data_IF_095622808478
#
_entry.id   IF_095622808478
#
_cell.length_a   1.000
_cell.length_b   1.000
_cell.length_c   1.000
_cell.angle_alpha   90.00
_cell.angle_beta   90.00
_cell.angle_gamma   90.00
#
_symmetry.space_group_name_H-M   'P 1'
#
loop_
_entity.id
_entity.type
_entity.pdbx_description
1 polymer ?
#
# COMPACT_ATOMS: atom_id res chain seq x y z
N UNK A 1 14.44 -0.15 21.67
CA UNK A 1 13.60 0.80 20.75
C UNK A 1 14.53 0.93 19.37
N UNK A 2 13.83 0.98 18.21
CA UNK A 2 14.49 1.28 16.82
C UNK A 2 15.30 1.02 16.61
N UNK A 3 16.03 2.12 17.44
CA UNK A 3 17.64 2.55 16.78
C UNK A 3 18.72 1.45 17.97
N UNK A 4 18.23 0.80 18.51
CA UNK A 4 18.82 -0.20 19.61
C UNK A 4 18.90 -1.13 18.19
N UNK A 5 17.81 -2.04 17.61
CA UNK A 5 17.04 -2.99 17.10
C UNK A 5 18.38 -2.75 16.07
N UNK A 6 18.54 -1.84 15.23
CA UNK A 6 19.68 -1.02 13.83
C UNK A 6 21.34 -1.65 14.63
N UNK A 7 21.18 -0.91 15.25
CA UNK A 7 22.98 -0.72 15.72
C UNK A 7 23.65 -2.27 16.08
N UNK A 8 22.28 -2.81 16.68
CA UNK A 8 22.28 -4.23 16.70
C UNK A 8 22.68 -5.64 15.47
N UNK A 9 22.21 -4.92 14.63
CA UNK A 9 21.83 -5.75 13.50
C UNK A 9 20.93 -6.58 13.22
N UNK A 10 20.12 -6.67 14.11
CA UNK A 10 19.09 -7.66 13.76
C UNK A 10 17.74 -7.83 12.92
N UNK A 11 17.99 -6.71 12.09
CA UNK A 11 17.46 -6.66 11.26
C UNK A 11 16.86 -8.01 10.26
N UNK A 12 18.04 -8.67 10.10
CA UNK A 12 17.75 -10.08 9.14
C UNK A 12 17.23 -11.06 10.02
N UNK A 13 17.68 -11.47 10.94
CA UNK A 13 17.18 -12.36 12.37
C UNK A 13 15.53 -11.65 12.56
N UNK A 14 15.17 -11.13 12.87
CA UNK A 14 13.97 -10.49 12.64
C UNK A 14 13.13 -11.04 11.13
N UNK A 15 13.83 -10.41 10.35
CA UNK A 15 12.93 -11.17 8.75
C UNK A 15 12.72 -12.45 8.71
N UNK A 16 13.61 -13.18 8.97
CA UNK A 16 13.77 -14.94 9.06
C UNK A 16 12.82 -15.35 10.27
N UNK A 17 12.72 -14.85 11.02
CA UNK A 17 11.78 -15.19 12.48
C UNK A 17 10.53 -15.06 12.31
N UNK A 18 9.94 -14.33 11.36
CA UNK A 18 8.81 -13.91 10.59
C UNK A 18 8.24 -15.42 9.84
N UNK A 19 9.20 -16.32 9.46
CA UNK A 19 8.48 -17.48 8.87
C UNK A 19 8.26 -18.65 9.68
N UNK A 20 8.72 -18.32 10.60
CA UNK A 20 8.71 -19.45 11.92
C UNK A 20 7.90 -19.59 13.32
N UNK A 21 8.00 -18.29 13.62
CA UNK A 21 7.54 -17.99 15.12
C UNK A 21 6.34 -18.19 14.86
N UNK A 22 5.70 -18.08 16.29
CA UNK A 22 4.36 -18.26 16.58
C UNK A 22 3.30 -16.70 16.31
N UNK A 23 2.20 -16.61 15.75
CA UNK A 23 1.40 -15.15 15.86
C UNK A 23 1.70 -14.38 16.62
N UNK A 24 1.60 -14.58 17.77
CA UNK A 24 1.78 -13.06 19.04
C UNK A 24 3.42 -12.72 18.68
N UNK A 25 4.15 -13.35 18.24
CA UNK A 25 5.30 -12.94 17.71
C UNK A 25 5.47 -12.57 17.14
N UNK A 26 5.09 -12.64 15.77
CA UNK A 26 5.32 -12.91 14.63
C UNK A 26 4.17 -10.94 14.38
N UNK A 27 3.48 -10.66 15.06
CA UNK A 27 2.85 -9.27 15.10
C UNK A 27 3.65 -8.33 16.29
N UNK A 28 4.71 -8.91 17.05
CA UNK A 28 5.84 -7.85 18.17
C UNK A 28 7.16 -8.04 17.05
N UNK A 29 7.17 -9.03 15.97
CA UNK A 29 8.35 -8.89 14.92
C UNK A 29 7.92 -7.52 14.34
N UNK A 30 6.83 -7.49 13.34
CA UNK A 30 6.14 -6.71 12.19
C UNK A 30 6.14 -5.36 13.24
N UNK A 31 5.63 -4.89 14.36
CA UNK A 31 5.79 -3.72 14.66
C UNK A 31 7.16 -3.36 15.83
N UNK A 32 7.88 -3.90 15.57
CA UNK A 32 9.77 -3.79 15.47
C UNK A 32 10.10 -3.46 14.33
N UNK A 33 9.92 -4.12 13.29
CA UNK A 33 10.04 -4.29 11.70
C UNK A 33 9.59 -2.42 11.48
N UNK A 34 8.39 -2.71 11.33
CA UNK A 34 7.82 -1.07 11.37
C UNK A 34 8.50 0.15 11.63
N UNK A 35 8.72 0.09 12.92
CA UNK A 35 9.93 1.28 13.75
C UNK A 35 10.97 1.21 13.04
N UNK A 36 11.72 0.36 12.65
CA UNK A 36 13.08 0.31 12.42
C UNK A 36 12.72 0.92 10.84
N UNK A 37 12.09 0.29 9.96
CA UNK A 37 12.41 0.81 8.04
C UNK A 37 11.56 1.76 8.07
N UNK A 38 11.04 2.79 9.21
CA UNK A 38 10.82 4.24 9.25
C UNK A 38 12.12 5.14 9.66
N UNK A 39 12.82 4.70 9.40
CA UNK A 39 14.75 4.70 9.57
C UNK A 39 15.68 4.35 8.07
N UNK A 40 15.66 3.28 7.92
CA UNK A 40 16.04 2.56 7.07
C UNK A 40 15.67 1.00 6.51
N UNK A 41 16.15 0.60 5.05
CA UNK A 41 15.24 -0.40 4.68
C UNK A 41 16.59 -1.53 4.51
N UNK A 42 17.48 -0.77 4.04
CA UNK A 42 18.17 -2.01 3.45
C UNK A 42 19.09 -3.07 4.08
N UNK A 43 19.18 -3.29 5.22
CA UNK A 43 18.88 -4.82 5.62
C UNK A 43 17.73 -5.20 5.75
N UNK A 44 16.90 -5.52 5.78
CA UNK A 44 15.98 -5.75 5.14
C UNK A 44 15.80 -6.21 4.11
N UNK A 45 15.68 -5.31 3.21
CA UNK A 45 15.82 -5.93 1.62
C UNK A 45 16.51 -7.03 1.54
N UNK A 46 17.68 -6.98 1.91
CA UNK A 46 18.78 -7.99 1.77
C UNK A 46 18.61 -9.17 2.52
N UNK A 47 17.84 -8.90 3.39
CA UNK A 47 17.01 -10.44 4.24
C UNK A 47 16.05 -10.98 3.33
N UNK A 48 15.53 -10.28 2.23
CA UNK A 48 14.29 -10.69 1.49
C UNK A 48 12.93 -10.79 2.20
N UNK A 49 12.99 -9.21 3.29
CA UNK A 49 11.58 -8.56 3.91
C UNK A 49 10.46 -8.69 2.52
N UNK A 50 11.01 -8.25 1.76
CA UNK A 50 9.39 -8.10 0.85
C UNK A 50 9.02 -9.45 0.46
N UNK A 51 9.75 -10.46 -0.02
CA UNK A 51 9.11 -11.59 -0.27
C UNK A 51 8.45 -12.76 0.85
N UNK A 52 8.88 -12.36 1.94
CA UNK A 52 8.50 -12.77 3.47
C UNK A 52 6.97 -12.28 3.76
N UNK A 53 6.90 -10.50 3.70
CA UNK A 53 6.11 -9.85 3.68
C UNK A 53 5.05 -10.27 3.14
N UNK A 54 4.99 -10.15 1.45
CA UNK A 54 4.03 -11.10 0.93
C UNK A 54 3.90 -11.95 1.30
N UNK A 55 4.16 -13.29 1.69
CA UNK A 55 3.53 -14.17 2.12
C UNK A 55 2.64 -14.04 3.07
N UNK A 56 3.02 -13.05 4.12
CA UNK A 56 2.57 -12.86 5.44
C UNK A 56 0.47 -12.17 4.67
N UNK A 57 0.58 -11.50 3.54
CA UNK A 57 -0.25 -10.98 3.58
C UNK A 57 -1.87 -11.81 3.09
N UNK A 58 -1.31 -12.80 2.84
CA UNK A 58 -2.24 -13.92 2.62
C UNK A 58 -2.29 -14.79 4.26
N UNK A 59 -2.42 -14.50 5.59
CA UNK A 59 -2.14 -14.80 6.55
C UNK A 59 -3.68 -15.14 7.08
N UNK A 60 -4.08 -15.89 8.04
CA UNK A 60 -5.17 -15.91 8.64
C UNK A 60 -5.72 -15.21 9.71
N UNK A 61 -4.80 -14.70 10.54
CA UNK A 61 -4.71 -13.52 11.40
C UNK A 61 -5.11 -12.19 10.21
N UNK A 62 -5.92 -11.59 10.87
CA UNK A 62 -6.19 -9.99 10.24
C UNK A 62 -4.72 -9.07 10.96
N UNK A 63 -4.43 -9.46 12.14
CA UNK A 63 -3.51 -8.74 12.78
C UNK A 63 -2.38 -8.90 11.93
N UNK A 64 -1.52 -10.01 11.62
CA UNK A 64 -0.53 -9.60 11.02
C UNK A 64 -0.87 -9.69 9.21
N UNK A 65 -1.80 -9.76 8.61
CA UNK A 65 -2.14 -9.15 7.13
C UNK A 65 -1.91 -7.57 7.26
N UNK A 66 -2.70 -6.86 8.22
CA UNK A 66 -2.39 -5.72 8.44
C UNK A 66 -1.12 -4.85 8.61
N UNK A 67 -0.64 -5.43 10.14
CA UNK A 67 1.13 -5.83 10.39
C UNK A 67 1.64 -5.62 9.10
N UNK A 68 1.59 -6.70 8.01
CA UNK A 68 2.43 -7.13 6.92
C UNK A 68 2.44 -5.57 5.88
N UNK A 69 1.06 -5.72 5.48
CA UNK A 69 0.92 -4.64 4.52
C UNK A 69 1.51 -3.23 5.27
N UNK A 70 1.22 -3.27 6.34
CA UNK A 70 1.68 -1.70 6.77
C UNK A 70 3.36 -1.74 6.90
N UNK A 71 4.22 -3.10 6.99
CA UNK A 71 5.84 -2.84 6.78
C UNK A 71 5.90 -2.80 5.06
N UNK A 72 5.37 -3.24 4.72
CA UNK A 72 5.72 -2.98 2.74
C UNK A 72 4.95 -1.69 2.63
N UNK A 73 4.25 -0.84 3.39
CA UNK A 73 3.95 0.77 3.35
C UNK A 73 5.43 1.41 3.43
N UNK A 74 5.83 0.93 4.84
CA UNK A 74 7.30 1.54 5.53
C UNK A 74 8.46 1.79 4.09
N UNK A 75 8.21 0.22 3.83
CA UNK A 75 9.36 -0.15 2.69
C UNK A 75 9.03 0.65 1.21
N UNK A 76 8.01 0.60 1.03
CA UNK A 76 7.54 1.93 -0.01
C UNK A 76 8.12 2.94 -0.18
N UNK A 77 7.87 3.20 1.24
CA UNK A 77 8.45 4.83 1.39
C UNK A 77 9.74 5.22 1.08
N UNK A 78 10.15 4.58 1.00
CA UNK A 78 11.93 4.31 0.25
C UNK A 78 11.71 3.83 -1.27
N UNK A 79 13.02 5.15 -1.68
CA UNK A 79 12.91 4.92 -3.29
C UNK A 79 13.69 3.54 -3.57
N UNK A 80 14.38 2.47 -3.08
CA UNK A 80 15.12 1.06 -2.90
C UNK A 80 14.01 0.10 -2.41
N UNK A 81 12.99 0.56 -1.55
CA UNK A 81 11.90 0.17 -1.10
C UNK A 81 10.44 -0.40 -2.45
N UNK A 82 10.52 0.85 -3.36
CA UNK A 82 9.22 1.05 -4.20
C UNK A 82 9.75 -0.13 -5.51
N UNK A 83 11.08 -0.12 -5.81
CA UNK A 83 11.76 -1.03 -6.51
C UNK A 83 11.22 -2.81 -6.28
N UNK A 84 11.75 -2.74 -4.79
CA UNK A 84 11.86 -4.06 -4.42
C UNK A 84 10.37 -4.98 -4.60
N UNK A 85 9.60 -3.62 -3.80
CA UNK A 85 8.02 -4.52 -4.28
C UNK A 85 7.96 -4.31 -5.67
N UNK A 86 8.33 -3.90 -6.62
CA UNK A 86 7.93 -4.11 -7.68
C UNK A 86 8.18 -5.45 -8.64
N UNK A 87 9.81 -5.71 -8.14
CA UNK A 87 10.32 -6.96 -9.04
C UNK A 87 10.02 -8.31 -7.94
N UNK A 88 9.59 -8.22 -6.78
CA UNK A 88 9.23 -9.34 -6.10
C UNK A 88 8.30 -9.57 -5.80
N UNK A 89 6.91 -8.78 -7.06
CA UNK A 89 5.82 -9.24 -7.86
C UNK A 89 4.64 -8.92 -6.38
N UNK A 90 4.99 -7.87 -5.10
CA UNK A 90 3.92 -7.81 -4.09
C UNK A 90 2.72 -6.85 -4.26
N UNK A 91 2.95 -6.12 -5.34
CA UNK A 91 1.49 -5.34 -5.89
C UNK A 91 0.70 -6.11 -6.25
N UNK A 92 0.14 -7.18 -6.90
CA UNK A 92 -1.18 -8.17 -7.30
C UNK A 92 -1.20 -8.59 -5.74
N UNK A 93 -0.17 -8.65 -4.75
CA UNK A 93 -0.83 -9.36 -3.67
C UNK A 93 -1.79 -8.05 -2.45
N UNK A 94 -1.44 -6.86 -2.80
CA UNK A 94 -1.57 -5.68 -1.72
C UNK A 94 -3.21 -5.46 -2.89
N UNK A 95 -3.21 -5.96 -4.13
CA UNK A 95 -4.30 -5.55 -4.60
C UNK A 95 -5.41 -6.44 -3.78
N UNK A 96 -5.38 -7.58 -3.87
CA UNK A 96 -6.20 -8.71 -3.43
C UNK A 96 -6.86 -8.38 -1.97
N UNK A 97 -6.25 -7.44 -1.44
CA UNK A 97 -6.18 -7.03 -0.02
C UNK A 97 -7.12 -5.95 0.31
N UNK A 98 -7.59 -4.81 -0.95
CA UNK A 98 -8.27 -4.09 -1.06
C UNK A 98 -9.75 -4.24 -0.99
N UNK A 99 -10.21 -5.63 -1.28
CA UNK A 99 -11.69 -6.27 -0.57
C UNK A 99 -11.51 -7.00 0.44
N UNK A 100 -10.33 -7.09 1.26
CA UNK A 100 -10.37 -7.60 2.59
C UNK A 100 -11.83 -7.15 3.57
N UNK A 101 -12.01 -7.97 4.21
CA UNK A 101 -13.50 -7.39 5.42
C UNK A 101 -12.87 -6.69 6.42
N UNK A 102 -11.63 -6.65 6.32
CA UNK A 102 -11.48 -5.96 7.82
C UNK A 102 -10.56 -4.73 7.34
N UNK A 103 -11.43 -3.41 7.85
CA UNK A 103 -11.09 -2.34 7.58
C UNK A 103 -9.33 -1.96 8.09
N UNK A 104 -8.93 -2.48 8.83
CA UNK A 104 -7.39 -2.12 9.37
C UNK A 104 -6.52 -2.58 8.19
N UNK A 105 -6.71 -4.01 7.44
CA UNK A 105 -6.43 -4.91 6.42
C UNK A 105 -6.15 -3.67 4.71
N UNK A 106 -7.73 -2.80 4.41
CA UNK A 106 -7.61 -2.16 3.36
C UNK A 106 -7.04 -0.82 3.96
N UNK A 107 -6.94 -0.26 5.12
CA UNK A 107 -5.93 0.92 5.17
C UNK A 107 -4.77 0.89 4.80
N UNK A 108 -4.45 -0.40 5.40
CA UNK A 108 -2.98 -0.63 5.42
C UNK A 108 -2.31 -1.05 4.03
N UNK A 109 -2.88 -2.01 3.56
CA UNK A 109 -3.07 -2.27 1.68
C UNK A 109 -3.00 -1.21 0.74
N UNK A 110 -4.35 -0.05 0.83
CA UNK A 110 -4.52 0.81 -0.09
C UNK A 110 -3.21 2.04 0.36
N UNK A 111 -2.69 1.71 1.57
CA UNK A 111 -1.38 2.78 1.74
C UNK A 111 0.35 2.33 1.03
N UNK A 112 0.08 1.17 1.63
CA UNK A 112 1.30 0.51 0.69
C UNK A 112 1.13 0.70 -0.54
N UNK A 113 -0.10 0.03 -1.54
CA UNK A 113 0.34 -0.06 -2.61
C UNK A 113 0.02 1.83 -3.40
N UNK A 114 -0.30 2.84 -2.52
CA UNK A 114 -0.21 4.46 -2.73
C UNK A 114 1.27 4.62 -3.12
N UNK A 115 2.26 4.20 -2.23
CA UNK A 115 3.43 4.41 -1.98
C UNK A 115 4.09 3.84 -2.81
N UNK A 116 3.77 2.40 -3.18
CA UNK A 116 4.59 1.46 -4.42
C UNK A 116 4.60 1.74 -5.64
N UNK A 117 3.16 2.15 -6.19
CA UNK A 117 3.07 2.42 -7.55
C UNK A 117 3.09 4.36 -8.17
N UNK A 118 4.31 4.54 -7.22
CA UNK A 118 4.13 5.79 -7.72
C UNK A 118 5.88 5.78 -8.64
N UNK A 119 6.12 4.76 -8.86
CA UNK A 119 7.06 4.17 -9.97
C UNK A 119 6.14 4.00 -11.44
N UNK A 120 6.80 4.40 -12.81
CA UNK A 120 5.98 3.46 -13.88
C UNK A 120 5.72 2.48 -13.75
N UNK A 121 6.83 1.29 -13.47
CA UNK A 121 6.79 0.25 -13.51
C UNK A 121 5.68 -0.54 -12.31
N UNK A 122 5.38 0.44 -10.93
CA UNK A 122 4.47 -0.52 -10.02
C UNK A 122 2.84 0.18 -10.75
N UNK A 123 2.87 1.51 -11.31
CA UNK A 123 1.21 1.90 -11.80
C UNK A 123 1.18 0.69 -13.48
N UNK A 124 1.98 0.15 -14.19
CA UNK A 124 2.40 -0.96 -14.98
C UNK A 124 1.74 -2.38 -14.18
N UNK A 125 2.09 -2.50 -13.39
CA UNK A 125 1.96 -3.82 -12.14
C UNK A 125 0.92 -3.79 -11.84
N UNK A 126 0.41 -2.38 -11.29
CA UNK A 126 -1.44 -2.55 -10.55
C UNK A 126 -2.23 -2.54 -11.87
N UNK A 127 -2.40 -1.65 -12.97
CA UNK A 127 -2.89 -1.81 -14.04
C UNK A 127 -3.06 -3.60 -14.70
N UNK A 128 -1.93 -3.86 -14.83
CA UNK A 128 -1.84 -5.57 -14.94
C UNK A 128 -3.09 -6.33 -13.96
N UNK A 129 -3.18 -5.88 -12.80
CA UNK A 129 -3.78 -6.50 -11.48
C UNK A 129 -5.08 -6.09 -11.29
N UNK A 130 -5.43 -5.79 -12.03
CA UNK A 130 -6.87 -4.64 -12.04
C UNK A 130 -7.50 -3.72 -10.93
N UNK A 131 -6.68 -2.82 -10.55
CA UNK A 131 -6.40 -2.49 -9.08
C UNK A 131 -8.10 -1.12 -9.26
N UNK A 132 -8.21 -1.02 -10.44
CA UNK A 132 -9.12 0.38 -10.65
C UNK A 132 -10.64 0.01 -9.77
N UNK A 133 -11.16 -1.15 -9.90
CA UNK A 133 -12.61 -1.74 -9.49
C UNK A 133 -12.71 -1.27 -7.92
N UNK A 134 -11.72 -2.23 -7.18
CA UNK A 134 -11.70 -2.17 -5.81
C UNK A 134 -11.27 -1.00 -5.04
N UNK A 135 -10.41 -0.21 -5.74
CA UNK A 135 -10.12 1.31 -5.27
C UNK A 135 -11.41 2.21 -5.27
N UNK A 136 -12.03 2.22 -6.56
CA UNK A 136 -13.30 2.67 -6.34
C UNK A 136 -14.53 2.61 -5.80
N UNK A 137 -14.62 0.98 -5.35
CA UNK A 137 -15.55 1.37 -4.35
C UNK A 137 -14.94 1.77 -2.59
N UNK A 138 -13.77 1.21 -2.41
CA UNK A 138 -13.35 2.13 -1.05
C UNK A 138 -13.53 3.88 -1.58
N UNK A 139 -13.35 4.29 -2.45
CA UNK A 139 -13.94 6.06 -2.48
C UNK A 139 -15.51 5.94 -2.75
N UNK A 140 -16.00 5.20 -2.73
CA UNK A 140 -17.55 5.10 -2.57
C UNK A 140 -17.81 5.08 -1.30
N UNK A 141 -17.28 3.79 -0.34
CA UNK A 141 -18.43 3.38 0.80
C UNK A 141 -17.21 3.80 1.51
N UNK A 142 -15.91 3.52 2.00
CA UNK A 142 -15.17 4.13 2.77
C UNK A 142 -15.41 5.25 3.38
N UNK A 143 -15.09 5.57 4.95
CA UNK A 143 -14.98 6.93 5.43
C UNK A 143 -13.34 7.10 6.15
N UNK A 144 -12.38 5.85 6.02
CA UNK A 144 -11.07 6.06 6.60
C UNK A 144 -9.97 6.41 5.77
N UNK A 145 -9.32 6.38 6.39
CA UNK A 145 -7.67 6.49 5.37
C UNK A 145 -7.53 6.30 4.24
N UNK A 146 -8.33 4.98 4.84
CA UNK A 146 -8.69 4.42 2.48
C UNK A 146 -8.73 5.16 1.59
N UNK A 147 -10.18 5.29 2.12
CA UNK A 147 -10.70 6.33 1.05
C UNK A 147 -9.62 7.38 0.66
N UNK A 148 -8.77 8.14 1.20
CA UNK A 148 -8.07 9.33 0.86
C UNK A 148 -6.59 8.50 -0.04
N UNK A 149 -6.13 7.51 0.71
CA UNK A 149 -5.43 6.66 -0.29
C UNK A 149 -5.73 6.34 -1.43
N UNK A 150 -6.95 5.83 -1.15
CA UNK A 150 -7.65 5.32 -2.55
C UNK A 150 -7.80 6.42 -3.99
N UNK A 151 -8.13 7.29 -3.66
CA UNK A 151 -8.25 8.64 -4.71
C UNK A 151 -7.05 9.09 -4.98
N UNK A 152 -5.69 8.98 -3.90
CA UNK A 152 -4.48 9.29 -4.64
C UNK A 152 -3.60 8.11 -5.26
N UNK A 153 -4.04 7.03 -4.96
CA UNK A 153 -3.61 5.95 -5.82
C UNK A 153 -4.17 5.84 -7.11
N UNK A 154 -5.50 6.25 -7.34
CA UNK A 154 -6.82 6.59 -8.63
C UNK A 154 -5.73 7.46 -9.31
N UNK A 155 -5.41 8.49 -8.52
CA UNK A 155 -4.63 9.81 -9.29
C UNK A 155 -3.41 9.32 -9.95
N UNK A 156 -2.87 8.27 -9.19
CA UNK A 156 -1.28 7.66 -10.54
C UNK A 156 -1.87 6.92 -11.66
N UNK A 157 -2.93 6.30 -10.98
CA UNK A 157 -3.28 5.24 -12.38
C UNK A 157 -4.06 6.17 -13.41
N UNK A 158 -4.86 7.33 -13.28
CA UNK A 158 -4.87 8.50 -14.28
C UNK A 158 -3.68 9.29 -14.96
N UNK A 159 -2.71 9.25 -14.58
CA UNK A 159 -1.75 9.79 -15.23
C UNK A 159 -0.99 8.74 -16.76
N UNK A 160 -1.81 6.77 -16.58
CA UNK A 160 -1.97 6.26 -17.48
C UNK A 160 -2.91 6.42 -18.76
N UNK A 161 -2.47 6.48 -20.22
CA UNK A 161 -3.85 6.53 -20.99
C UNK A 161 -4.63 5.47 -20.56
N UNK A 162 -4.80 4.60 -20.08
CA UNK A 162 -5.65 3.53 -20.42
C UNK A 162 -6.40 3.44 -18.86
N UNK A 163 -5.79 3.76 -18.17
CA UNK A 163 -6.37 3.97 -16.36
C UNK A 163 -7.14 5.52 -16.11
N UNK A 164 -6.58 6.69 -17.40
CA UNK A 164 -7.86 7.93 -17.18
C UNK A 164 -8.82 7.53 -18.23
N UNK A 165 -8.61 6.92 -19.66
CA UNK A 165 -10.14 6.71 -20.19
C UNK A 165 -10.98 5.68 -18.88
N UNK A 166 -10.50 4.57 -18.14
CA UNK A 166 -11.22 3.96 -17.62
C UNK A 166 -11.87 5.10 -16.33
N UNK A 167 -11.34 6.01 -15.91
CA UNK A 167 -11.50 6.68 -14.76
C UNK A 167 -12.48 7.70 -14.90
N UNK A 168 -12.30 8.18 -16.45
CA UNK A 168 -13.38 9.06 -16.41
C UNK A 168 -14.73 8.86 -17.04
N UNK A 169 -15.20 7.32 -16.70
CA UNK A 169 -16.26 6.61 -16.82
C UNK A 169 -16.75 6.70 -15.40
N UNK A 170 -16.37 6.93 -14.47
CA UNK A 170 -16.35 6.59 -12.97
C UNK A 170 -16.19 8.39 -12.56
N UNK A 171 -15.88 9.28 -12.71
CA UNK A 171 -15.90 10.69 -12.32
C UNK A 171 -16.62 11.08 -12.07
N UNK A 172 -18.00 10.89 -11.72
CA UNK A 172 -19.28 10.90 -10.83
C UNK A 172 -18.72 10.69 -8.58
N UNK A 173 -18.21 9.42 -9.22
CA UNK A 173 -17.26 8.95 -7.99
C UNK A 173 -16.45 10.18 -6.96
N UNK A 174 -15.39 10.82 -7.76
CA UNK A 174 -15.01 11.71 -7.12
C UNK A 174 -15.09 12.91 -7.24
N UNK A 175 -16.39 13.65 -7.47
CA UNK A 175 -17.13 14.19 -7.57
C UNK A 175 -18.05 14.74 -5.97
N UNK A 176 -18.68 13.44 -5.65
CA UNK A 176 -18.91 13.27 -4.26
C UNK A 176 -18.37 13.19 -3.14
N UNK A 177 -16.85 13.03 -3.28
CA UNK A 177 -15.56 13.26 -2.31
C UNK A 177 -15.67 14.74 -1.92
N UNK A 178 -15.85 15.80 -3.34
CA UNK A 178 -16.08 17.24 -2.81
C UNK A 178 -16.89 17.30 -1.39
N UNK A 179 -17.90 16.78 -1.28
CA UNK A 179 -18.88 17.43 -0.40
C UNK A 179 -18.22 16.37 0.98
N UNK A 180 -17.00 15.89 0.87
CA UNK A 180 -16.71 14.99 2.49
C UNK A 180 -16.14 15.52 3.43
N UNK A 181 -16.49 15.47 4.51
CA UNK A 181 -15.71 16.12 6.02
C UNK A 181 -14.66 16.50 6.04
N UNK A 182 -13.37 15.25 5.40
CA UNK A 182 -12.36 15.65 5.36
C UNK A 182 -11.77 16.46 4.23
N UNK A 183 -11.32 17.61 4.95
CA UNK A 183 -10.65 18.37 3.55
C UNK A 183 -9.79 17.87 2.89
N UNK A 184 -9.02 16.97 3.60
CA UNK A 184 -7.58 16.20 2.63
C UNK A 184 -8.50 15.30 1.41
N UNK A 185 -9.25 14.81 1.78
CA UNK A 185 -10.21 13.75 0.55
C UNK A 185 -10.65 14.94 -0.19
N UNK A 186 -11.35 16.25 0.55
CA UNK A 186 -11.83 17.17 -0.86
C UNK A 186 -10.75 17.72 -1.71
N UNK A 187 -9.36 17.78 -1.54
CA UNK A 187 -8.50 18.16 -2.12
C UNK A 187 -7.88 17.14 -2.71
N UNK A 188 -7.95 15.68 -2.36
CA UNK A 188 -7.29 14.75 -3.12
C UNK A 188 -8.60 14.76 -4.37
N UNK A 189 -9.47 14.71 -4.35
CA UNK A 189 -10.51 14.56 -4.95
C UNK A 189 -10.49 15.44 -6.26
N UNK A 190 -10.22 17.01 -5.87
CA UNK A 190 -10.30 17.71 -6.90
C UNK A 190 -8.72 17.58 -8.03
N UNK A 191 -8.12 16.85 -7.46
CA UNK A 191 -6.92 16.98 -8.16
C UNK A 191 -6.70 15.77 -8.94
N UNK A 192 -7.76 14.99 -8.25
CA UNK A 192 -7.81 13.11 -8.84
C UNK A 192 -9.03 13.88 -10.09
N UNK A 193 -10.02 14.53 -10.60
CA UNK A 193 -10.86 14.93 -11.56
C UNK A 193 -9.94 15.77 -12.52
N UNK A 194 -9.35 16.59 -12.02
CA UNK A 194 -8.48 17.52 -12.84
C UNK A 194 -7.57 16.68 -13.40
N UNK A 195 -6.99 15.60 -13.09
CA UNK A 195 -5.97 14.72 -13.96
C UNK A 195 -6.77 13.86 -14.86
N UNK A 196 -7.72 13.37 -13.85
CA UNK A 196 -9.31 12.51 -14.98
C UNK A 196 -9.90 13.47 -16.43
N UNK A 197 -9.75 14.88 -16.03
CA UNK A 197 -10.24 15.68 -17.39
C UNK A 197 -9.05 16.00 -18.26
N UNK A 198 -8.09 15.82 -17.83
CA UNK A 198 -7.31 16.43 -18.59
C UNK A 198 -7.49 15.82 -20.01
N UNK A 199 -6.59 16.38 -21.20
CA UNK A 199 -6.81 16.13 -22.47
C UNK A 199 -5.44 16.48 -22.81
N UNK A 200 -4.75 15.66 -23.76
CA UNK A 200 -3.49 16.21 -24.12
C UNK A 200 -3.47 17.42 -25.21
#
# INVERSE_FOLDING_TARGET
GAAGVLRAGLIPSLVLKLKTELDEIQELILDTLSNCLRVEVSEALAAGAVTVLKEKLSHPSTAIRSKAAWVLLEISSHAEGKVAVCEEEAIPALVSLLEDTQPEVQVSSTGALMFAIVTPQGRSSAMGAEAIPPLLTLVAEETSKARLNAIKTLTLLAELPEGRKTLLEHRATFQRCLADPSEAVQRAAEIAITVIDWKP
#
